data_IF_324112401409
#
_entry.id   IF_324112401409
#
_cell.length_a   1.000
_cell.length_b   1.000
_cell.length_c   1.000
_cell.angle_alpha   90.00
_cell.angle_beta   90.00
_cell.angle_gamma   90.00
#
_symmetry.space_group_name_H-M   'P 1'
#
loop_
_entity.id
_entity.type
_entity.pdbx_description
1 polymer ?
#
# COMPACT_ATOMS: atom_id res chain seq x y z
N UNK A 1 -4.90 -11.94 14.88
CA UNK A 1 -6.07 -11.07 15.06
C UNK A 1 -7.44 -11.54 14.09
N UNK A 2 -8.59 -11.63 14.39
CA UNK A 2 -9.43 -11.78 13.45
C UNK A 2 -9.73 -10.54 12.39
N UNK A 3 -10.39 -10.56 11.10
CA UNK A 3 -10.63 -9.79 10.41
C UNK A 3 -12.02 -8.52 10.97
N UNK A 4 -11.68 -7.47 11.12
CA UNK A 4 -13.33 -6.30 11.61
C UNK A 4 -14.38 -6.34 11.04
N UNK A 5 -15.41 -7.75 10.29
CA UNK A 5 -16.15 -7.50 9.70
C UNK A 5 -16.99 -8.70 10.52
N UNK A 6 -18.29 -8.27 10.68
CA UNK A 6 -19.37 -9.30 11.48
C UNK A 6 -19.37 -10.08 10.26
N UNK A 7 -20.48 -11.12 10.72
CA UNK A 7 -20.83 -12.91 10.04
C UNK A 7 -21.75 -12.31 9.09
N UNK A 8 -22.25 -11.31 8.99
CA UNK A 8 -23.28 -10.87 7.92
C UNK A 8 -22.65 -9.99 6.96
N UNK A 9 -21.59 -9.00 7.18
CA UNK A 9 -20.73 -8.19 6.48
C UNK A 9 -20.36 -9.40 5.28
N UNK A 10 -19.60 -10.85 6.25
CA UNK A 10 -18.56 -11.41 5.64
C UNK A 10 -19.50 -11.81 4.42
N UNK A 11 -20.60 -12.26 4.99
CA UNK A 11 -21.67 -13.50 4.01
C UNK A 11 -21.90 -12.46 2.82
N UNK A 12 -22.50 -11.24 3.14
CA UNK A 12 -22.63 -10.17 1.77
C UNK A 12 -21.42 -9.84 1.09
N UNK A 13 -20.51 -9.90 1.69
CA UNK A 13 -19.52 -9.80 0.90
C UNK A 13 -19.37 -10.96 0.18
N UNK A 14 -19.43 -12.14 0.23
CA UNK A 14 -19.25 -13.42 -0.50
C UNK A 14 -20.01 -13.54 -1.72
N UNK A 15 -21.23 -12.83 -1.34
CA UNK A 15 -22.33 -13.16 -2.25
C UNK A 15 -22.31 -11.88 -3.38
N UNK A 16 -21.44 -11.21 -2.92
CA UNK A 16 -20.92 -9.98 -4.09
C UNK A 16 -19.77 -10.67 -5.24
N UNK A 17 -19.64 -11.89 -4.61
CA UNK A 17 -18.45 -12.76 -4.97
C UNK A 17 -17.05 -12.28 -4.40
N UNK A 18 -16.57 -11.45 -3.57
CA UNK A 18 -15.41 -11.32 -3.01
C UNK A 18 -14.41 -12.24 -1.96
N UNK A 19 -13.80 -12.28 -1.81
CA UNK A 19 -13.22 -13.28 -1.07
C UNK A 19 -13.01 -12.56 -0.05
N UNK A 20 -13.33 -13.27 1.56
CA UNK A 20 -13.07 -12.19 2.50
C UNK A 20 -12.15 -12.86 3.40
N UNK A 21 -10.84 -12.45 3.60
CA UNK A 21 -10.17 -12.91 4.53
C UNK A 21 -10.28 -13.67 5.87
N UNK A 22 -10.20 -14.37 6.81
CA UNK A 22 -10.55 -15.25 8.28
C UNK A 22 -9.25 -14.67 9.26
N UNK A 23 -8.00 -14.31 8.46
CA UNK A 23 -7.29 -13.78 9.57
C UNK A 23 -6.88 -12.59 9.07
N UNK A 24 -6.68 -11.18 9.70
CA UNK A 24 -6.20 -10.18 9.62
C UNK A 24 -4.52 -10.30 9.61
N UNK A 25 -4.14 -10.02 8.06
CA UNK A 25 -2.70 -10.23 7.84
C UNK A 25 -2.09 -9.05 7.86
N UNK A 26 -2.65 -7.99 8.89
CA UNK A 26 -1.78 -6.68 9.22
C UNK A 26 -1.30 -6.20 7.64
N UNK A 27 -1.59 -6.12 6.57
CA UNK A 27 -1.36 -5.92 5.30
C UNK A 27 0.04 -6.40 4.70
N UNK A 28 0.63 -7.76 5.72
CA UNK A 28 1.51 -8.54 5.02
C UNK A 28 1.43 -9.75 4.19
N UNK A 29 0.12 -8.96 3.14
CA UNK A 29 0.16 -10.00 1.93
C UNK A 29 1.00 -10.29 0.85
N UNK A 30 1.48 -11.38 0.69
CA UNK A 30 2.34 -11.89 -0.18
C UNK A 30 1.78 -12.09 -1.59
N UNK A 31 2.58 -11.23 -2.92
CA UNK A 31 2.32 -11.52 -4.34
C UNK A 31 3.07 -12.49 -4.57
N UNK A 32 2.46 -13.30 -5.90
CA UNK A 32 3.27 -14.18 -6.77
C UNK A 32 2.65 -13.79 -7.86
N UNK A 33 1.85 -12.78 -8.22
CA UNK A 33 1.48 -12.37 -9.66
C UNK A 33 0.89 -10.64 -9.71
N UNK A 34 1.00 -10.24 -10.67
CA UNK A 34 0.19 -8.86 -10.48
C UNK A 34 -0.96 -8.87 -9.94
N UNK A 35 -1.05 -7.70 -8.68
CA UNK A 35 -2.37 -7.71 -7.93
C UNK A 35 -1.97 -5.96 -7.36
N UNK A 36 -2.91 -5.38 -7.87
CA UNK A 36 -4.07 -4.43 -7.40
C UNK A 36 -3.73 -4.41 -6.03
N UNK A 37 -3.70 -3.56 -5.00
CA UNK A 37 -3.95 -3.15 -3.40
C UNK A 37 -4.48 -1.40 -3.27
N UNK A 38 -5.73 -1.98 -3.22
CA UNK A 38 -6.54 -0.21 -2.64
C UNK A 38 -6.82 -0.42 -1.39
N UNK A 39 -5.44 0.60 -1.15
CA UNK A 39 -5.47 0.60 0.34
C UNK A 39 -5.77 2.44 0.71
N UNK A 40 -6.86 3.02 0.15
CA UNK A 40 -6.81 4.36 0.85
C UNK A 40 -7.29 4.79 2.25
N UNK A 41 -6.84 5.32 2.87
CA UNK A 41 -6.68 5.80 4.23
C UNK A 41 -6.18 4.70 4.74
N UNK A 42 -5.46 3.96 4.63
CA UNK A 42 -5.19 2.82 5.20
C UNK A 42 -3.87 3.63 6.39
N UNK A 43 -3.71 2.82 7.65
CA UNK A 43 -2.50 3.07 8.42
C UNK A 43 -1.22 2.81 8.34
N UNK A 44 0.04 4.17 7.66
CA UNK A 44 1.40 4.13 7.12
C UNK A 44 2.04 2.47 7.49
N UNK A 45 1.81 2.07 8.78
CA UNK A 45 2.45 0.58 8.96
C UNK A 45 2.14 -0.56 7.93
N UNK A 46 0.52 -0.14 7.56
CA UNK A 46 0.19 -1.53 6.34
C UNK A 46 0.71 -1.17 5.33
N UNK A 47 1.29 -0.01 5.38
CA UNK A 47 2.24 0.00 3.62
C UNK A 47 3.41 -0.10 3.91
N UNK A 48 4.29 -0.25 5.06
CA UNK A 48 5.44 -0.71 5.13
C UNK A 48 5.24 -1.93 5.65
N UNK A 49 4.48 -2.47 5.85
CA UNK A 49 3.94 -4.39 6.06
C UNK A 49 4.06 -5.11 4.39
N UNK A 50 3.39 -4.26 4.07
CA UNK A 50 2.78 -4.93 2.66
C UNK A 50 4.77 -4.46 1.69
N UNK A 51 5.07 -3.77 1.34
CA UNK A 51 6.40 -3.55 1.24
C UNK A 51 7.39 -4.95 1.99
N UNK A 52 7.70 -4.96 3.16
CA UNK A 52 8.23 -6.03 4.06
C UNK A 52 8.24 -6.85 3.83
N UNK A 53 6.74 -7.50 3.47
CA UNK A 53 6.35 -9.19 3.14
C UNK A 53 6.83 -9.24 1.29
N UNK A 54 6.89 -7.97 0.68
CA UNK A 54 6.99 -8.00 -0.60
C UNK A 54 8.55 -7.87 -1.15
N UNK A 55 9.51 -7.79 -0.37
CA UNK A 55 10.63 -7.17 -0.61
C UNK A 55 12.17 -7.70 -1.15
N UNK A 56 11.33 -7.93 -2.47
CA UNK A 56 12.20 -8.15 -3.54
C UNK A 56 11.79 -7.73 -4.76
N UNK A 57 13.09 -7.33 -5.99
CA UNK A 57 12.29 -6.71 -7.17
C UNK A 57 11.30 -7.53 -7.59
N UNK A 58 11.69 -8.42 -7.94
CA UNK A 58 10.55 -10.10 -8.40
C UNK A 58 9.04 -9.65 -8.12
N UNK A 59 9.21 -9.61 -6.84
CA UNK A 59 7.87 -8.88 -5.77
C UNK A 59 6.89 -7.90 -6.03
N UNK A 60 7.91 -6.75 -5.76
CA UNK A 60 7.72 -5.34 -5.65
C UNK A 60 6.90 -4.94 -7.17
N UNK A 61 7.25 -5.28 -8.35
CA UNK A 61 7.58 -5.04 -9.16
C UNK A 61 5.68 -5.60 -9.83
N UNK A 62 5.25 -6.55 -9.44
CA UNK A 62 3.91 -7.61 -9.30
C UNK A 62 2.93 -6.24 -8.47
N UNK A 63 3.32 -5.72 -7.72
CA UNK A 63 2.59 -4.71 -7.03
C UNK A 63 2.14 -3.63 -7.73
N UNK A 64 0.76 -3.10 -7.95
CA UNK A 64 0.25 -1.74 -8.07
C UNK A 64 -0.40 -1.23 -6.65
N UNK A 65 -0.56 0.20 -6.51
CA UNK A 65 -0.80 0.10 -5.09
C UNK A 65 -1.71 1.52 -5.75
N UNK A 66 -2.84 1.76 -5.19
CA UNK A 66 -3.63 2.82 -5.40
C UNK A 66 -3.98 3.49 -3.60
N UNK A 67 -3.64 4.09 -2.85
CA UNK A 67 -3.26 4.73 -1.50
C UNK A 67 -3.06 6.24 -1.25
N UNK A 68 -2.44 6.33 0.33
CA UNK A 68 -1.86 7.66 0.36
C UNK A 68 -0.19 7.87 -0.45
N UNK A 69 -0.22 9.24 -0.94
CA UNK A 69 1.33 9.28 -1.31
C UNK A 69 2.24 9.23 -0.58
N UNK A 70 3.44 7.95 -1.14
CA UNK A 70 4.59 7.73 -0.14
C UNK A 70 5.74 9.10 0.07
N UNK A 71 5.29 9.88 -1.08
CA UNK A 71 6.11 11.26 -0.92
C UNK A 71 5.17 12.01 0.04
N UNK A 72 4.14 12.32 0.22
CA UNK A 72 3.08 12.64 0.74
C UNK A 72 3.27 12.31 2.72
N UNK A 73 3.52 10.76 2.65
CA UNK A 73 3.83 10.46 3.72
C UNK A 73 5.62 10.96 4.63
N UNK A 74 6.16 11.10 3.70
CA UNK A 74 7.47 11.59 3.66
C UNK A 74 7.55 13.39 4.25
N UNK A 75 7.03 14.06 3.77
CA UNK A 75 7.03 15.53 3.97
C UNK A 75 6.52 15.91 4.90
N UNK A 76 5.34 14.82 5.38
CA UNK A 76 4.39 15.21 7.13
C UNK A 76 5.38 14.16 8.59
N UNK A 77 5.87 13.50 8.03
CA UNK A 77 6.77 12.96 9.03
C UNK A 77 8.55 13.42 9.40
N UNK A 78 8.60 13.32 10.39
CA UNK A 78 9.18 14.01 10.95
C UNK A 78 10.82 12.44 10.87
N UNK A 79 12.03 12.88 9.49
CA UNK A 79 12.61 12.10 8.57
C UNK A 79 13.16 11.17 10.00
N UNK A 80 13.69 11.22 11.13
CA UNK A 80 14.08 9.96 12.14
C UNK A 80 12.55 9.05 12.33
N UNK A 81 11.27 9.60 12.13
CA UNK A 81 10.77 8.35 12.87
C UNK A 81 10.35 7.44 11.37
N UNK A 82 10.36 8.48 10.44
CA UNK A 82 10.41 7.43 8.69
C UNK A 82 11.25 6.35 8.67
N UNK A 83 12.67 7.22 9.03
CA UNK A 83 13.98 5.98 8.69
C UNK A 83 13.95 5.32 10.10
N UNK A 84 12.92 4.87 11.16
CA UNK A 84 13.51 4.21 12.24
C UNK A 84 12.21 3.08 12.36
N UNK A 85 10.93 4.01 11.79
CA UNK A 85 9.65 2.88 12.08
C UNK A 85 9.26 2.35 10.73
N UNK A 86 9.49 3.40 9.56
CA UNK A 86 8.59 3.06 8.24
C UNK A 86 9.93 2.89 7.37
N UNK A 87 10.56 2.35 7.61
CA UNK A 87 12.43 2.04 6.46
C UNK A 87 12.16 1.26 5.24
N UNK A 88 10.97 0.81 5.09
CA UNK A 88 10.87 0.06 3.81
C UNK A 88 9.93 1.08 2.78
N UNK A 89 9.14 1.99 3.24
CA UNK A 89 8.69 3.11 2.66
C UNK A 89 9.99 4.00 2.52
N UNK A 90 10.68 4.27 3.26
CA UNK A 90 12.06 5.31 3.50
C UNK A 90 12.69 5.10 1.98
N UNK A 91 13.34 3.40 1.90
CA UNK A 91 14.05 3.45 1.08
C UNK A 91 13.52 2.82 -0.26
N UNK A 92 12.43 2.60 -0.70
CA UNK A 92 11.56 2.50 -1.88
C UNK A 92 11.24 4.05 -2.29
N UNK A 93 11.28 4.80 -1.81
CA UNK A 93 10.61 6.10 -2.32
C UNK A 93 11.47 6.56 -3.21
N UNK A 94 12.92 6.18 -3.76
CA UNK A 94 13.33 6.93 -5.45
C UNK A 94 13.02 5.57 -5.99
N UNK A 95 12.74 4.82 -6.03
CA UNK A 95 12.59 3.77 -7.33
C UNK A 95 11.45 3.79 -7.45
N UNK A 96 10.59 3.97 -6.35
CA UNK A 96 8.89 4.62 -6.68
C UNK A 96 8.79 5.00 -7.65
N UNK A 97 7.41 5.39 -8.58
CA UNK A 97 6.84 6.00 -9.72
C UNK A 97 5.39 6.28 -8.85
N UNK A 98 5.24 7.28 -8.61
CA UNK A 98 3.66 7.88 -8.34
C UNK A 98 3.26 8.77 -8.97
N UNK A 99 1.47 8.23 -9.32
CA UNK A 99 1.11 9.24 -9.85
C UNK A 99 -0.15 9.77 -9.09
N UNK A 100 0.03 10.94 -8.75
CA UNK A 100 -1.09 11.46 -8.12
C UNK A 100 -2.76 11.53 -8.92
N UNK A 101 -3.72 10.89 -8.33
CA UNK A 101 -4.86 11.12 -9.29
C UNK A 101 -5.36 12.35 -8.78
N UNK A 102 -7.26 12.21 -9.97
CA UNK A 102 -7.18 13.63 -9.34
C UNK A 102 -8.18 13.58 -7.95
N UNK A 103 -8.60 14.76 -7.50
CA UNK A 103 -8.97 14.95 -5.84
C UNK A 103 -10.25 15.27 -6.61
N UNK A 104 -11.49 14.96 -6.34
CA UNK A 104 -12.81 15.62 -6.42
C UNK A 104 -13.08 16.80 -5.54
N UNK A 105 -13.18 17.95 -6.00
CA UNK A 105 -13.42 19.10 -5.57
C UNK A 105 -14.55 19.07 -4.24
N UNK A 106 -15.19 17.82 -4.30
CA UNK A 106 -16.65 17.40 -3.18
C UNK A 106 -16.10 16.95 -1.90
N UNK A 107 -14.42 16.23 -2.26
CA UNK A 107 -13.96 15.39 -1.49
C UNK A 107 -12.51 15.88 -0.75
N UNK A 108 -12.02 16.68 -1.40
CA UNK A 108 -10.44 17.12 -1.31
C UNK A 108 -10.01 16.81 0.30
N UNK A 109 -10.39 16.97 1.04
CA UNK A 109 -10.12 16.45 2.79
C UNK A 109 -9.59 15.15 2.49
N UNK A 110 -10.46 14.22 1.92
CA UNK A 110 -10.61 12.81 2.03
C UNK A 110 -9.09 12.51 0.81
N UNK A 111 -9.46 12.56 -0.50
CA UNK A 111 -8.70 12.05 -1.07
C UNK A 111 -8.01 13.06 -2.11
N UNK A 112 -7.41 14.26 -1.25
CA UNK A 112 -6.26 15.15 -1.65
C UNK A 112 -5.18 14.28 -1.54
N UNK A 113 -4.56 12.84 -1.10
CA UNK A 113 -3.06 12.69 -0.90
C UNK A 113 -3.46 11.05 -1.47
N UNK A 114 -4.56 10.96 -2.54
CA UNK A 114 -4.54 9.57 -3.02
C UNK A 114 -3.72 9.32 -4.50
N UNK A 115 -2.95 8.61 -4.22
CA UNK A 115 -1.81 8.21 -5.40
C UNK A 115 -1.82 7.06 -6.19
N UNK A 116 -1.68 6.59 -7.06
CA UNK A 116 -0.67 5.07 -7.78
C UNK A 116 0.30 5.30 -7.73
N UNK A 117 0.96 3.75 -7.38
CA UNK A 117 2.14 3.74 -7.03
C UNK A 117 2.38 2.13 -8.51
N UNK A 118 3.70 2.58 -8.49
CA UNK A 118 4.29 1.84 -9.44
C UNK A 118 6.11 1.21 -8.93
N UNK A 119 6.35 0.28 -8.86
CA UNK A 119 7.51 -0.26 -8.61
C UNK A 119 8.34 -0.95 -10.00
N UNK A 120 9.13 0.44 -10.49
CA UNK A 120 9.58 -0.44 -11.71
C UNK A 120 10.71 -1.22 -11.71
N UNK A 121 10.68 -2.34 -12.59
CA UNK A 121 11.87 -3.38 -12.59
C UNK A 121 12.72 -2.44 -12.78
N UNK A 122 13.22 -1.91 -13.48
CA UNK A 122 14.53 -1.48 -14.29
C UNK A 122 15.59 -0.77 -12.69
N UNK A 123 14.78 0.15 -12.12
CA UNK A 123 14.96 1.04 -10.98
C UNK A 123 15.11 0.04 -9.94
N UNK A 124 14.16 -1.05 -9.84
CA UNK A 124 14.78 -2.15 -8.80
C UNK A 124 15.67 -3.24 -8.66
N UNK A 125 15.91 -3.05 -10.16
CA UNK A 125 17.41 -4.45 -10.41
C UNK A 125 18.48 -3.30 -10.20
N UNK A 126 18.39 -1.89 -10.36
CA UNK A 126 19.51 -0.91 -10.15
C UNK A 126 19.89 -0.78 -8.28
N UNK A 127 19.01 -0.32 -8.07
CA UNK A 127 19.16 -0.19 -6.53
C UNK A 127 17.79 -1.21 -5.87
N UNK A 128 17.96 -2.40 -5.59
CA UNK A 128 17.86 -3.54 -4.87
C UNK A 128 17.03 -2.85 -3.32
N UNK A 129 15.83 -3.53 -3.35
CA UNK A 129 15.40 -3.16 -1.69
C UNK A 129 15.98 -3.75 -0.74
#
# INVERSE_FOLDING_TARGET
>A
LPILFSEWEREFLRELGMTVLKDNEEGKRAVDRPTLFYMIHCGKALYNNLLWRNWSPGRLAQITLIGNSFKGIEERLPSRTLQSEYTCIAHILDITEECALPASSRYMDVFNDTSLHHFPRDKLNVKPP
#
